data_IF_612540742587
#
_entry.id   IF_612540742587
#
_cell.length_a   1.000
_cell.length_b   1.000
_cell.length_c   1.000
_cell.angle_alpha   90.00
_cell.angle_beta   90.00
_cell.angle_gamma   90.00
#
_symmetry.space_group_name_H-M   'P 1'
#
loop_
_entity.id
_entity.type
_entity.pdbx_description
1 polymer ?
#
# COMPACT_ATOMS: atom_id res chain seq x y z
N UNK A 1 12.88 -9.42 1.39
CA UNK A 1 13.11 -7.67 1.25
C UNK A 1 11.97 -7.75 -0.07
N UNK A 2 10.70 -8.08 -0.34
CA UNK A 2 9.57 -7.32 -1.13
C UNK A 2 9.20 -5.98 -1.25
N UNK A 3 9.59 -5.31 -2.66
CA UNK A 3 9.36 -4.06 -2.57
C UNK A 3 7.86 -3.59 -3.49
N UNK A 4 6.64 -3.00 -2.84
CA UNK A 4 5.54 -3.04 -3.98
C UNK A 4 5.20 -1.28 -3.64
N UNK A 5 4.21 -1.40 -4.78
CA UNK A 5 3.14 0.02 -4.99
C UNK A 5 1.84 -0.21 -4.55
N UNK A 6 1.09 0.68 -3.39
CA UNK A 6 -0.19 -0.03 -2.71
C UNK A 6 -1.46 0.67 -4.19
N UNK A 7 -1.97 0.07 -5.09
CA UNK A 7 -3.13 0.74 -5.89
C UNK A 7 -4.25 0.52 -5.21
N UNK A 8 -4.85 1.38 -4.91
CA UNK A 8 -6.67 0.98 -4.26
C UNK A 8 -7.20 2.45 -4.02
N UNK A 9 -8.28 2.30 -4.89
CA UNK A 9 -9.28 3.64 -5.10
C UNK A 9 -9.88 3.86 -3.77
N UNK A 10 -10.02 3.18 -2.40
CA UNK A 10 -11.50 3.37 -1.98
C UNK A 10 -9.93 3.95 -0.24
N UNK A 11 -9.69 5.13 0.29
CA UNK A 11 -8.64 5.91 1.04
C UNK A 11 -9.21 4.85 2.30
N UNK A 12 -10.35 4.42 3.03
CA UNK A 12 -9.99 3.77 4.02
C UNK A 12 -9.46 2.26 4.01
N UNK A 13 -9.72 1.49 2.76
CA UNK A 13 -9.05 0.56 2.50
C UNK A 13 -7.89 0.46 2.65
N UNK A 14 -7.03 1.47 1.73
CA UNK A 14 -5.92 1.75 1.50
C UNK A 14 -5.05 2.12 2.51
N UNK A 15 -5.92 2.77 3.27
CA UNK A 15 -5.05 3.03 4.57
C UNK A 15 -5.05 1.90 5.48
N UNK A 16 -6.12 1.22 5.51
CA UNK A 16 -5.85 -0.24 6.30
C UNK A 16 -5.08 -1.33 6.07
N UNK A 17 -5.42 -1.66 4.38
CA UNK A 17 -3.75 -2.57 4.13
C UNK A 17 -2.25 -1.87 4.19
N UNK A 18 -2.07 -0.77 4.08
CA UNK A 18 -0.56 -0.19 4.21
C UNK A 18 -0.18 -0.30 5.54
N UNK A 19 -1.19 -0.32 7.09
CA UNK A 19 -1.31 -0.55 8.15
C UNK A 19 -0.78 -2.19 8.28
N UNK A 20 -1.71 -3.05 7.93
CA UNK A 20 -1.66 -4.32 7.85
C UNK A 20 -0.01 -5.23 7.29
N UNK A 21 0.13 -4.21 6.17
CA UNK A 21 1.82 -4.96 5.43
C UNK A 21 2.57 -3.94 6.13
N UNK A 22 2.54 -3.07 6.79
CA UNK A 22 3.70 -2.88 7.80
C UNK A 22 3.71 -3.35 8.69
N UNK A 23 3.08 -4.11 9.27
CA UNK A 23 3.69 -5.86 10.21
C UNK A 23 4.23 -7.12 9.78
N UNK A 24 4.59 -6.67 8.32
CA UNK A 24 5.52 -7.80 7.78
C UNK A 24 6.62 -7.67 7.80
N UNK A 25 7.88 -8.02 7.88
CA UNK A 25 8.97 -7.71 8.19
C UNK A 25 9.47 -7.96 7.41
N UNK A 26 9.35 -8.76 5.97
CA UNK A 26 9.91 -8.56 4.54
C UNK A 26 8.75 -8.01 3.44
N UNK A 27 8.01 -6.61 3.71
CA UNK A 27 7.14 -6.39 3.05
C UNK A 27 7.91 -4.81 2.86
N UNK A 28 8.12 -3.90 2.22
CA UNK A 28 8.05 -2.60 1.95
C UNK A 28 7.18 -2.11 1.12
N UNK A 29 6.14 -0.98 1.67
CA UNK A 29 5.62 -0.22 0.81
C UNK A 29 6.16 1.28 0.46
N UNK A 30 6.21 1.63 -1.34
CA UNK A 30 7.38 2.37 -1.46
C UNK A 30 5.76 3.57 -1.56
N UNK A 31 5.15 3.55 -1.67
CA UNK A 31 4.17 4.63 -2.19
C UNK A 31 2.35 3.99 -2.37
N UNK A 32 1.40 4.80 -2.31
CA UNK A 32 0.23 4.28 -2.89
C UNK A 32 -0.26 5.09 -3.68
N UNK A 33 -1.04 4.53 -4.52
CA UNK A 33 -2.24 5.32 -5.07
C UNK A 33 -3.11 4.78 -5.80
N UNK A 34 -4.13 5.94 -5.78
CA UNK A 34 -5.78 6.05 -5.73
C UNK A 34 -6.45 5.61 -6.78
N UNK A 35 -5.27 6.21 -7.96
CA UNK A 35 -5.78 5.51 -9.28
C UNK A 35 -4.36 5.51 -10.33
N UNK A 36 -4.51 5.61 -11.77
CA UNK A 36 -3.46 5.10 -12.58
C UNK A 36 -3.10 6.22 -12.75
N UNK A 37 -3.92 7.53 -12.58
CA UNK A 37 -3.62 8.78 -13.68
C UNK A 37 -2.27 9.75 -12.61
N UNK A 38 -2.43 9.80 -11.45
CA UNK A 38 -1.98 10.55 -10.25
C UNK A 38 -0.74 9.88 -10.12
#
# INVERSE_FOLDING_TARGET
MIRILLAEDQAMVRGALAALLALESDIEVLGSAADGEA
#
